data_IF_231182671388
#
_entry.id   IF_231182671388
#
_cell.length_a   1.000
_cell.length_b   1.000
_cell.length_c   1.000
_cell.angle_alpha   90.00
_cell.angle_beta   90.00
_cell.angle_gamma   90.00
#
_symmetry.space_group_name_H-M   'P 1'
#
loop_
_entity.id
_entity.type
_entity.pdbx_description
1 polymer ?
#
# COMPACT_ATOMS: atom_id res chain seq x y z
N UNK A 1 -9.53 -7.66 38.02
CA UNK A 1 -8.46 -7.69 37.12
C UNK A 1 -7.45 -8.10 37.28
N UNK A 2 -6.42 -8.85 36.25
CA UNK A 2 -5.11 -9.01 37.00
C UNK A 2 -4.65 -7.98 36.62
N UNK A 3 -2.90 -8.09 37.65
CA UNK A 3 -2.14 -7.16 37.53
C UNK A 3 -0.92 -7.70 37.05
N UNK A 4 -0.89 -8.68 36.80
CA UNK A 4 0.91 -8.76 35.93
C UNK A 4 0.18 -10.12 34.84
N UNK A 5 0.92 -10.04 33.74
CA UNK A 5 1.04 -10.66 32.70
C UNK A 5 0.91 -12.55 32.89
N UNK A 6 1.78 -12.61 34.05
CA UNK A 6 1.66 -14.14 34.80
C UNK A 6 0.78 -14.47 35.17
N UNK A 7 0.09 -13.32 36.12
CA UNK A 7 -1.08 -13.98 37.01
C UNK A 7 -2.37 -14.25 35.98
N UNK A 8 -2.53 -13.73 34.83
CA UNK A 8 -3.30 -13.87 33.59
C UNK A 8 -2.99 -15.09 33.12
N UNK A 9 -1.73 -15.14 32.48
CA UNK A 9 -1.20 -17.03 32.47
C UNK A 9 -1.09 -18.07 33.11
N UNK A 10 -1.11 -17.68 34.27
CA UNK A 10 -1.42 -18.89 35.26
C UNK A 10 -2.86 -18.89 35.66
N UNK A 11 -3.82 -17.89 35.08
CA UNK A 11 -5.15 -18.30 35.53
C UNK A 11 -5.84 -19.04 34.26
N UNK A 12 -5.06 -18.61 33.26
CA UNK A 12 -5.52 -19.42 31.83
C UNK A 12 -5.54 -21.13 32.09
N UNK A 13 -4.18 -21.32 32.68
CA UNK A 13 -3.66 -22.33 32.50
C UNK A 13 -4.73 -22.98 33.85
N UNK A 14 -4.89 -22.61 35.09
CA UNK A 14 -6.24 -23.09 35.92
C UNK A 14 -7.79 -23.44 35.14
N UNK A 15 -7.56 -22.65 34.15
CA UNK A 15 -9.01 -22.90 33.03
C UNK A 15 -9.08 -24.28 32.24
N UNK A 16 -7.70 -24.97 32.07
CA UNK A 16 -7.48 -25.99 31.41
C UNK A 16 -6.96 -25.50 29.47
N UNK A 17 -6.71 -24.22 29.92
CA UNK A 17 -6.21 -23.95 28.80
C UNK A 17 -4.42 -24.45 28.50
N UNK A 18 -4.12 -25.02 27.40
CA UNK A 18 -2.81 -25.60 27.18
C UNK A 18 -2.01 -24.34 26.88
N UNK A 19 -1.09 -23.81 27.70
CA UNK A 19 0.13 -23.08 27.65
C UNK A 19 1.30 -23.74 27.68
N UNK A 20 2.49 -23.54 26.73
CA UNK A 20 3.76 -23.80 27.14
C UNK A 20 4.35 -23.40 28.41
N UNK A 21 5.55 -24.74 28.46
CA UNK A 21 5.87 -24.43 29.71
C UNK A 21 6.80 -23.48 30.02
N UNK A 22 7.76 -23.40 28.58
CA UNK A 22 8.53 -22.49 28.46
C UNK A 22 8.27 -20.79 28.85
N UNK A 23 7.77 -20.58 30.04
CA UNK A 23 7.49 -19.13 30.43
C UNK A 23 8.52 -19.20 31.38
N UNK A 24 9.04 -17.59 31.40
CA UNK A 24 9.79 -16.89 32.75
C UNK A 24 9.55 -15.83 32.57
N UNK A 25 9.62 -15.13 34.14
CA UNK A 25 9.75 -13.79 34.49
C UNK A 25 11.00 -13.44 34.97
N UNK A 26 11.01 -12.45 34.44
CA UNK A 26 12.92 -11.99 34.16
C UNK A 26 12.96 -10.29 34.96
N UNK A 27 14.09 -10.27 34.95
CA UNK A 27 14.46 -9.10 35.30
C UNK A 27 15.41 -8.50 34.65
N UNK A 28 14.93 -7.03 33.64
CA UNK A 28 15.80 -6.23 33.20
C UNK A 28 16.41 -6.86 31.62
N UNK A 29 16.64 -6.05 30.55
CA UNK A 29 17.16 -6.83 29.39
C UNK A 29 17.98 -8.31 29.37
N UNK A 30 19.47 -8.24 30.33
CA UNK A 30 19.78 -9.05 30.66
C UNK A 30 19.29 -10.83 30.83
N UNK A 31 17.81 -10.22 31.82
CA UNK A 31 17.23 -11.79 32.11
C UNK A 31 16.64 -12.65 31.17
N UNK A 32 16.00 -11.35 30.06
CA UNK A 32 15.24 -11.76 28.88
C UNK A 32 16.07 -12.51 27.93
N UNK A 33 17.65 -12.23 27.29
CA UNK A 33 19.22 -12.28 26.50
C UNK A 33 19.24 -13.50 27.25
N UNK A 34 19.41 -14.09 28.51
CA UNK A 34 19.45 -15.26 28.87
C UNK A 34 18.50 -16.73 28.85
N UNK A 35 17.37 -16.03 28.80
CA UNK A 35 16.25 -16.53 28.54
C UNK A 35 16.17 -17.29 26.88
N UNK A 36 16.68 -16.22 26.05
CA UNK A 36 16.70 -16.43 24.55
C UNK A 36 18.10 -17.39 24.44
N UNK A 37 18.55 -17.62 25.01
CA UNK A 37 20.18 -18.15 24.93
C UNK A 37 19.73 -19.65 25.55
N UNK A 38 18.77 -19.55 26.67
CA UNK A 38 18.57 -20.72 26.85
C UNK A 38 17.32 -21.50 26.09
N UNK A 39 16.36 -20.76 25.68
CA UNK A 39 15.73 -21.47 24.26
C UNK A 39 16.39 -21.65 23.19
N UNK A 40 17.62 -21.01 22.91
CA UNK A 40 17.68 -21.03 21.28
C UNK A 40 18.28 -22.79 21.80
N UNK A 41 19.42 -23.49 22.60
CA UNK A 41 19.81 -24.73 22.88
C UNK A 41 18.68 -25.46 22.52
N UNK A 42 17.44 -25.32 23.27
CA UNK A 42 16.32 -26.46 23.00
C UNK A 42 15.84 -26.35 21.84
N UNK A 43 15.85 -25.44 21.03
CA UNK A 43 15.27 -25.11 19.96
C UNK A 43 14.68 -26.39 19.03
N UNK A 44 15.85 -26.71 18.64
CA UNK A 44 15.60 -28.43 17.90
C UNK A 44 14.81 -29.40 18.40
N UNK A 45 15.07 -29.35 19.96
CA UNK A 45 14.29 -30.39 20.24
C UNK A 45 13.12 -29.88 21.08
N UNK A 46 12.12 -28.77 21.03
CA UNK A 46 10.64 -28.93 20.90
C UNK A 46 10.21 -29.24 19.67
N UNK A 47 8.69 -29.85 20.39
CA UNK A 47 7.99 -30.54 19.36
C UNK A 47 7.22 -29.81 18.75
N UNK A 48 7.69 -28.31 18.26
CA UNK A 48 7.06 -27.49 17.61
C UNK A 48 7.89 -26.89 17.25
N UNK A 49 7.88 -25.98 15.80
CA UNK A 49 8.79 -24.79 15.44
C UNK A 49 8.67 -23.67 16.14
N UNK A 50 9.69 -22.80 16.61
CA UNK A 50 10.05 -21.11 16.84
C UNK A 50 10.81 -20.77 16.49
N UNK A 51 10.78 -19.14 16.02
CA UNK A 51 11.14 -18.22 15.26
C UNK A 51 12.27 -17.30 16.55
N UNK A 52 11.70 -17.37 17.39
CA UNK A 52 12.21 -16.57 18.65
C UNK A 52 11.39 -16.77 19.76
N UNK A 53 11.10 -15.58 20.52
CA UNK A 53 11.12 -15.63 22.21
C UNK A 53 10.32 -13.77 21.97
N UNK A 54 9.15 -14.04 22.85
CA UNK A 54 8.74 -13.05 22.71
C UNK A 54 8.59 -12.06 23.72
N UNK A 55 9.24 -11.08 24.35
CA UNK A 55 9.54 -10.13 25.63
C UNK A 55 8.29 -9.75 25.90
N UNK A 56 7.86 -9.44 26.75
CA UNK A 56 6.53 -8.43 27.52
C UNK A 56 6.78 -7.91 28.68
N UNK A 57 6.21 -6.46 28.75
CA UNK A 57 6.29 -6.19 30.25
C UNK A 57 5.46 -6.68 30.93
N UNK A 58 5.79 -7.27 32.03
CA UNK A 58 4.45 -8.24 33.30
C UNK A 58 3.56 -7.00 33.75
N UNK A 59 3.73 -6.04 34.14
CA UNK A 59 2.82 -5.26 34.69
C UNK A 59 1.97 -4.77 33.56
N UNK A 60 0.14 -4.95 33.84
CA UNK A 60 -0.41 -4.49 33.05
C UNK A 60 -1.03 -3.09 32.40
N UNK A 61 -0.90 -2.28 33.88
CA UNK A 61 -0.99 -1.08 34.18
C UNK A 61 -0.14 -0.17 33.01
N UNK A 62 1.22 -1.13 33.22
CA UNK A 62 2.26 -0.13 32.03
C UNK A 62 2.08 -0.70 31.43
N UNK A 63 1.85 -1.81 30.82
CA UNK A 63 1.65 -1.97 28.53
C UNK A 63 0.16 -0.63 28.38
N UNK A 64 -1.11 -0.86 29.59
CA UNK A 64 -1.94 0.19 28.87
C UNK A 64 -1.54 1.95 28.49
N UNK A 65 -0.70 2.07 29.64
CA UNK A 65 0.17 3.44 30.18
C UNK A 65 0.98 3.44 28.58
N UNK A 66 1.71 2.23 27.94
CA UNK A 66 2.70 2.45 26.65
C UNK A 66 1.47 2.25 25.28
N UNK A 67 0.86 1.09 25.77
CA UNK A 67 -0.08 1.67 24.79
C UNK A 67 0.82 1.01 23.12
N UNK A 68 -0.09 1.33 22.10
CA UNK A 68 -0.35 0.95 20.55
C UNK A 68 0.64 2.11 19.37
N UNK A 69 1.27 1.36 18.79
CA UNK A 69 1.41 1.94 17.19
C UNK A 69 0.61 1.42 16.69
N UNK A 70 0.23 1.81 14.85
CA UNK A 70 -0.95 1.27 14.00
C UNK A 70 -0.54 -0.22 13.55
N UNK A 71 0.15 -0.88 13.95
CA UNK A 71 -0.07 -2.72 13.88
C UNK A 71 1.09 -3.56 14.87
N UNK A 72 1.19 -2.38 15.66
CA UNK A 72 2.00 -3.36 17.29
C UNK A 72 1.87 -2.66 18.81
N UNK A 73 2.01 -3.85 19.43
CA UNK A 73 2.17 -2.69 21.24
C UNK A 73 3.89 -2.00 21.67
N UNK A 74 3.58 -1.47 21.90
CA UNK A 74 4.74 -0.59 22.27
C UNK A 74 5.27 -1.53 23.82
N UNK A 75 4.97 -2.41 24.28
CA UNK A 75 5.08 -3.45 25.42
C UNK A 75 5.86 -4.61 25.66
N UNK A 76 5.56 -5.16 23.73
CA UNK A 76 6.06 -6.03 23.77
C UNK A 76 7.23 -6.16 22.63
N UNK A 77 8.30 -7.17 22.38
CA UNK A 77 8.71 -7.44 21.30
C UNK A 77 9.01 -8.92 20.97
N UNK A 78 9.17 -9.19 19.03
CA UNK A 78 10.00 -10.26 19.68
C UNK A 78 11.16 -10.69 18.99
N UNK A 79 11.68 -11.49 19.55
CA UNK A 79 13.19 -11.23 19.55
C UNK A 79 13.47 -12.62 19.08
N UNK A 80 14.16 -12.65 17.69
CA UNK A 80 14.44 -13.75 16.50
C UNK A 80 15.25 -14.36 17.13
N UNK A 81 15.28 -15.57 16.73
CA UNK A 81 16.66 -16.53 16.37
C UNK A 81 16.97 -15.68 15.16
N UNK A 82 18.70 -15.91 14.83
CA UNK A 82 19.41 -16.09 13.48
C UNK A 82 18.68 -16.93 13.01
N UNK A 83 17.92 -16.13 11.52
CA UNK A 83 17.31 -16.93 10.81
C UNK A 83 18.47 -18.01 9.81
N UNK A 84 17.92 -19.54 9.54
CA UNK A 84 18.53 -20.61 9.13
C UNK A 84 19.03 -20.43 7.67
N UNK A 85 20.38 -20.01 7.95
CA UNK A 85 21.16 -19.84 6.04
C UNK A 85 22.37 -21.05 6.06
N UNK A 86 21.74 -21.43 4.87
CA UNK A 86 22.27 -22.55 3.56
C UNK A 86 22.86 -21.75 2.66
N UNK A 87 23.68 -22.71 1.80
CA UNK A 87 24.67 -22.48 0.38
C UNK A 87 24.10 -23.00 -0.81
N UNK A 88 23.69 -22.09 -1.69
CA UNK A 88 23.16 -23.17 -2.49
C UNK A 88 23.44 -21.79 -4.28
N UNK A 89 23.30 -22.83 -5.10
CA UNK A 89 23.62 -22.26 -6.58
C UNK A 89 22.42 -21.54 -7.21
N UNK A 90 22.82 -20.52 -7.72
CA UNK A 90 21.70 -20.29 -8.68
C UNK A 90 21.82 -20.66 -10.39
N UNK A 91 20.63 -20.98 -10.51
CA UNK A 91 20.50 -21.84 -11.94
C UNK A 91 19.72 -20.89 -12.93
N UNK A 92 19.15 -20.10 -12.87
CA UNK A 92 18.46 -18.89 -13.09
C UNK A 92 18.09 -18.08 -12.70
N UNK A 93 17.26 -16.83 -13.65
CA UNK A 93 16.73 -15.73 -12.52
C UNK A 93 15.21 -15.30 -13.34
N UNK A 94 13.92 -15.50 -12.45
CA UNK A 94 12.90 -15.49 -13.06
C UNK A 94 12.15 -14.55 -12.76
N UNK A 95 11.38 -13.42 -13.47
CA UNK A 95 11.19 -12.14 -13.42
C UNK A 95 9.37 -12.05 -13.17
N UNK A 96 8.72 -11.74 -12.10
CA UNK A 96 7.89 -12.52 -11.19
C UNK A 96 7.06 -10.50 -11.53
N UNK A 97 6.33 -10.61 -12.02
CA UNK A 97 5.01 -9.50 -12.52
C UNK A 97 3.93 -8.80 -11.52
N UNK A 98 4.61 -8.12 -10.72
CA UNK A 98 3.21 -8.10 -9.24
C UNK A 98 2.24 -7.37 -9.72
N UNK A 99 1.22 -7.24 -8.89
CA UNK A 99 -0.36 -6.88 -9.54
C UNK A 99 -0.17 -5.35 -9.51
N UNK A 100 0.21 -4.68 -9.68
CA UNK A 100 0.77 -2.97 -9.60
C UNK A 100 1.99 -2.78 -10.77
N UNK A 101 2.43 -4.20 -11.40
CA UNK A 101 3.42 -3.94 -12.57
C UNK A 101 4.48 -4.06 -12.00
N UNK A 102 5.35 -4.23 -10.38
CA UNK A 102 6.74 -4.18 -10.26
C UNK A 102 6.76 -5.59 -11.14
N UNK A 103 8.36 -5.40 -11.29
CA UNK A 103 8.97 -6.66 -11.77
C UNK A 103 9.74 -7.02 -10.41
N UNK A 104 9.63 -8.14 -9.74
CA UNK A 104 10.82 -8.98 -8.87
C UNK A 104 11.60 -9.69 -9.69
N UNK A 105 12.57 -9.93 -9.08
CA UNK A 105 13.65 -11.05 -9.80
C UNK A 105 13.32 -12.19 -8.91
N UNK A 106 13.25 -13.28 -8.96
CA UNK A 106 13.51 -14.09 -8.19
C UNK A 106 14.47 -15.43 -8.24
N UNK A 107 15.47 -15.36 -7.86
CA UNK A 107 16.22 -16.80 -7.63
C UNK A 107 15.77 -18.24 -7.74
N UNK A 108 16.53 -18.92 -8.81
CA UNK A 108 16.15 -20.04 -9.20
C UNK A 108 17.03 -21.14 -8.57
N UNK A 109 17.24 -21.75 -7.60
CA UNK A 109 18.08 -22.56 -6.91
C UNK A 109 18.32 -23.74 -7.17
N UNK A 110 18.97 -24.44 -7.01
CA UNK A 110 19.39 -25.67 -6.33
C UNK A 110 19.03 -25.94 -5.52
N UNK A 111 18.03 -27.14 -5.17
CA UNK A 111 16.93 -27.28 -4.46
C UNK A 111 18.10 -27.33 -2.77
N UNK A 112 17.58 -26.63 -2.18
CA UNK A 112 19.13 -26.89 -0.54
C UNK A 112 17.64 -26.66 0.86
N UNK A 113 17.99 -27.24 1.31
CA UNK A 113 17.22 -27.99 2.68
C UNK A 113 17.73 -26.67 3.96
N UNK A 114 17.11 -25.61 3.93
CA UNK A 114 17.24 -24.54 5.03
C UNK A 114 15.90 -24.67 5.97
N UNK A 115 16.64 -25.10 7.19
CA UNK A 115 15.95 -25.50 8.72
C UNK A 115 14.76 -26.50 8.76
N UNK A 116 14.96 -27.02 7.52
CA UNK A 116 13.82 -28.41 7.60
C UNK A 116 13.10 -28.32 6.14
N UNK A 117 13.42 -27.32 5.53
CA UNK A 117 12.04 -27.27 3.99
C UNK A 117 13.26 -26.70 3.35
N UNK A 118 13.10 -27.70 1.98
CA UNK A 118 13.99 -27.62 0.93
C UNK A 118 13.41 -26.26 0.07
N UNK A 119 13.88 -25.32 0.11
CA UNK A 119 14.17 -24.06 -0.75
C UNK A 119 14.48 -23.81 -2.64
N UNK A 120 14.07 -23.58 -3.19
CA UNK A 120 14.01 -23.34 -4.37
C UNK A 120 13.80 -22.42 -5.44
N UNK A 121 13.71 -21.30 -4.32
CA UNK A 121 13.22 -19.94 -4.96
C UNK A 121 13.42 -19.24 -3.49
N UNK A 122 14.27 -17.88 -4.15
CA UNK A 122 14.69 -16.57 -3.33
C UNK A 122 14.37 -15.38 -4.00
N UNK A 123 13.49 -14.45 -2.89
CA UNK A 123 13.67 -13.24 -3.65
C UNK A 123 14.85 -12.46 -3.91
N UNK A 124 15.44 -11.84 -4.93
CA UNK A 124 16.48 -10.94 -4.81
C UNK A 124 16.31 -9.12 -4.90
N UNK A 125 14.86 -8.91 -4.29
CA UNK A 125 14.02 -7.70 -3.96
C UNK A 125 13.58 -6.61 -5.26
N UNK A 126 14.81 -6.32 -5.67
CA UNK A 126 15.10 -5.23 -7.18
C UNK A 126 16.38 -5.22 -7.88
N UNK A 127 16.96 -4.29 -9.08
CA UNK A 127 17.73 -4.31 -9.78
C UNK A 127 19.11 -3.46 -8.59
N UNK A 128 18.91 -2.39 -7.75
CA UNK A 128 19.44 -2.18 -7.09
C UNK A 128 20.33 -3.05 -6.39
N UNK A 129 19.66 -4.19 -5.49
CA UNK A 129 20.18 -5.15 -4.69
C UNK A 129 20.95 -5.92 -5.30
N UNK A 130 20.37 -6.00 -7.11
CA UNK A 130 21.46 -7.16 -7.44
C UNK A 130 22.34 -6.69 -7.69
N UNK A 131 22.49 -5.32 -7.91
CA UNK A 131 23.87 -4.85 -8.67
C UNK A 131 24.83 -4.29 -7.11
N UNK A 132 24.07 -4.22 -6.63
CA UNK A 132 24.88 -3.75 -4.78
C UNK A 132 25.66 -5.18 -4.52
N UNK A 133 25.01 -6.35 -4.30
CA UNK A 133 24.83 -7.67 -4.24
C UNK A 133 26.06 -8.53 -5.36
N UNK A 134 26.01 -8.00 -6.08
CA UNK A 134 26.37 -8.34 -7.45
C UNK A 134 26.46 -9.78 -7.85
N UNK A 135 25.21 -10.18 -8.06
CA UNK A 135 24.43 -11.25 -8.34
C UNK A 135 24.35 -11.54 -9.99
N UNK A 136 24.45 -12.37 -10.24
CA UNK A 136 24.48 -13.16 -11.48
C UNK A 136 23.98 -14.88 -11.65
N UNK A 137 23.54 -15.30 -12.91
CA UNK A 137 22.89 -16.49 -13.02
C UNK A 137 24.33 -17.27 -12.94
N UNK A 138 24.51 -18.49 -12.50
CA UNK A 138 25.47 -19.42 -11.42
C UNK A 138 26.35 -19.12 -10.50
N UNK A 139 26.02 -18.05 -10.09
CA UNK A 139 26.78 -17.32 -8.89
C UNK A 139 26.15 -18.94 -7.75
N UNK A 140 27.09 -18.55 -6.55
CA UNK A 140 26.99 -19.58 -5.17
C UNK A 140 26.62 -18.23 -4.05
N UNK A 141 25.39 -18.84 -3.31
CA UNK A 141 25.03 -17.49 -2.57
C UNK A 141 24.40 -17.89 -1.10
N UNK A 142 24.59 -17.12 -0.46
CA UNK A 142 24.28 -17.77 0.87
C UNK A 142 22.32 -17.30 0.87
N UNK A 143 21.86 -18.53 1.00
CA UNK A 143 20.19 -18.17 1.06
C UNK A 143 19.78 -18.21 2.45
N UNK A 144 18.98 -17.45 3.12
CA UNK A 144 18.50 -16.81 4.27
C UNK A 144 16.97 -17.55 3.85
N UNK A 145 16.02 -18.02 5.44
CA UNK A 145 14.50 -18.14 5.32
C UNK A 145 14.21 -18.03 7.18
N UNK A 146 13.35 -16.87 7.13
CA UNK A 146 13.22 -16.94 8.19
C UNK A 146 11.31 -17.27 8.57
N UNK A 147 11.54 -18.48 9.37
CA UNK A 147 10.12 -18.70 9.50
C UNK A 147 9.06 -18.78 8.55
N UNK A 148 8.13 -18.98 8.32
CA UNK A 148 6.96 -19.28 7.17
C UNK A 148 7.34 -17.90 5.79
N UNK A 149 8.35 -17.44 6.13
CA UNK A 149 8.36 -15.86 5.17
C UNK A 149 9.18 -16.70 3.72
N UNK A 150 8.84 -15.45 2.70
CA UNK A 150 9.49 -16.21 1.33
C UNK A 150 10.98 -16.28 1.70
N UNK A 151 11.81 -17.15 1.12
CA UNK A 151 13.35 -16.89 1.13
C UNK A 151 13.87 -15.75 0.52
N UNK A 152 14.81 -15.36 0.96
CA UNK A 152 16.13 -13.81 0.31
C UNK A 152 17.34 -14.30 -0.19
N UNK A 153 18.01 -13.70 -1.36
CA UNK A 153 19.68 -14.33 -1.16
C UNK A 153 20.43 -12.85 -0.56
N UNK A 154 20.95 -13.28 0.44
CA UNK A 154 21.62 -12.80 1.85
C UNK A 154 23.16 -11.76 0.65
N UNK A 155 23.58 -12.58 0.05
CA UNK A 155 25.19 -12.48 -0.21
C UNK A 155 25.90 -13.19 -1.47
N UNK A 156 26.41 -13.22 -2.31
CA UNK A 156 27.34 -14.09 -3.33
C UNK A 156 28.48 -14.49 -2.40
N UNK A 157 28.45 -15.99 -2.48
CA UNK A 157 29.59 -16.34 -1.30
C UNK A 157 30.76 -16.57 -2.34
N UNK A 158 30.59 -17.43 -4.08
CA UNK A 158 31.20 -17.24 -4.97
C UNK A 158 31.55 -16.76 -6.51
N UNK A 159 31.18 -16.16 -7.30
CA UNK A 159 30.41 -15.95 -8.69
C UNK A 159 30.73 -17.50 -9.31
N UNK A 160 29.99 -17.57 -10.12
CA UNK A 160 29.82 -18.46 -11.34
C UNK A 160 30.89 -17.79 -12.90
N UNK A 161 30.43 -18.60 -13.72
CA UNK A 161 31.57 -18.31 -15.01
C UNK A 161 30.97 -16.50 -15.78
N UNK A 162 29.93 -16.10 -15.31
CA UNK A 162 29.22 -14.57 -16.07
C UNK A 162 29.87 -14.04 -14.69
N UNK A 163 30.79 -12.75 -15.04
CA UNK A 163 31.32 -11.36 -14.71
C UNK A 163 30.04 -10.50 -15.03
N UNK A 164 29.81 -9.46 -13.79
CA UNK A 164 29.11 -8.83 -13.72
C UNK A 164 27.39 -9.29 -12.93
N UNK A 165 26.68 -8.13 -12.97
CA UNK A 165 25.07 -8.33 -11.88
C UNK A 165 24.01 -8.79 -13.17
N UNK A 166 23.26 -9.38 -13.19
CA UNK A 166 22.12 -9.47 -13.74
C UNK A 166 21.49 -8.53 -14.08
N UNK A 167 21.14 -8.36 -15.58
CA UNK A 167 20.19 -6.65 -15.62
C UNK A 167 18.32 -7.73 -15.71
N UNK A 168 17.58 -6.56 -15.12
CA UNK A 168 16.09 -6.61 -15.67
C UNK A 168 15.43 -6.42 -16.82
N UNK A 169 15.11 -7.55 -17.69
CA UNK A 169 14.93 -6.93 -18.58
C UNK A 169 14.15 -5.50 -19.09
N UNK A 170 14.16 -4.72 -20.50
CA UNK A 170 13.13 -3.49 -20.18
C UNK A 170 11.95 -3.40 -20.98
N UNK A 171 11.73 -4.98 -21.54
CA UNK A 171 10.34 -5.12 -21.92
C UNK A 171 9.64 -5.82 -20.76
N UNK A 172 8.34 -5.90 -20.40
CA UNK A 172 7.16 -6.66 -19.40
C UNK A 172 7.25 -8.05 -20.03
N UNK A 173 8.07 -9.33 -18.91
CA UNK A 173 7.25 -10.84 -19.58
C UNK A 173 6.47 -10.88 -19.97
N UNK A 174 5.36 -10.50 -19.64
CA UNK A 174 3.82 -10.90 -19.77
C UNK A 174 2.88 -10.35 -20.57
N UNK A 175 3.45 -9.32 -20.77
CA UNK A 175 2.93 -8.40 -22.05
C UNK A 175 3.67 -7.63 -22.99
N UNK A 176 5.07 -7.95 -22.90
CA UNK A 176 6.02 -6.82 -23.55
C UNK A 176 6.07 -5.36 -23.77
N UNK A 177 5.06 -4.79 -23.63
CA UNK A 177 5.59 -3.33 -22.98
C UNK A 177 6.66 -2.85 -22.49
N UNK A 178 6.61 -1.62 -22.53
CA UNK A 178 7.81 -1.34 -22.45
C UNK A 178 8.08 -0.74 -20.85
N UNK A 179 8.99 -1.04 -20.07
CA UNK A 179 9.31 -1.17 -18.54
C UNK A 179 9.81 0.19 -18.41
N UNK A 180 9.36 0.98 -16.82
CA UNK A 180 9.58 2.32 -16.67
C UNK A 180 10.39 2.47 -15.15
N UNK A 181 11.30 2.78 -14.86
CA UNK A 181 11.92 3.05 -13.77
C UNK A 181 10.71 3.69 -13.05
N UNK A 182 10.66 3.50 -11.64
CA UNK A 182 9.99 4.47 -11.00
C UNK A 182 10.07 4.21 -9.42
N UNK A 183 11.21 4.84 -9.23
CA UNK A 183 12.12 4.68 -7.94
C UNK A 183 13.05 3.72 -7.88
N UNK A 184 13.00 2.67 -7.02
CA UNK A 184 13.66 1.84 -7.25
C UNK A 184 13.31 0.40 -7.83
N UNK A 185 12.05 0.57 -8.27
CA UNK A 185 11.54 -0.31 -8.92
C UNK A 185 11.43 -0.45 -10.58
N UNK A 186 11.35 -1.47 -11.38
CA UNK A 186 11.05 -1.56 -12.60
C UNK A 186 9.76 -2.09 -12.81
N UNK A 187 8.94 -1.17 -13.70
CA UNK A 187 7.34 -1.06 -13.84
C UNK A 187 6.80 -1.42 -14.80
N UNK A 188 6.21 -2.48 -15.48
CA UNK A 188 5.20 -2.56 -16.56
C UNK A 188 4.23 -1.48 -16.29
N UNK A 189 3.99 -0.32 -17.34
CA UNK A 189 3.05 1.03 -17.10
C UNK A 189 1.96 0.28 -18.16
N UNK A 190 1.80 -0.92 -18.66
CA UNK A 190 0.21 -1.25 -18.97
C UNK A 190 -0.55 -1.91 -18.44
N UNK A 191 -1.27 -0.71 -17.30
CA UNK A 191 -1.85 -1.34 -16.28
C UNK A 191 -3.21 -1.73 -16.96
N UNK A 192 -4.31 -1.71 -17.61
CA UNK A 192 -5.20 -2.11 -18.44
C UNK A 192 -5.17 -3.02 -19.02
N UNK A 193 -4.06 -3.40 -19.74
CA UNK A 193 -4.38 -4.38 -20.57
C UNK A 193 -2.88 -5.59 -20.13
N UNK A 194 -2.03 -5.65 -19.18
CA UNK A 194 -0.64 -6.73 -19.03
C UNK A 194 -1.30 -8.09 -18.11
N UNK A 195 -1.77 -8.79 -18.88
CA UNK A 195 -2.00 -10.71 -18.24
C UNK A 195 -1.40 -10.38 -16.88
N UNK A 196 -0.46 -10.28 -16.17
CA UNK A 196 0.18 -10.10 -14.77
C UNK A 196 -0.79 -9.11 -13.27
N UNK A 197 -1.53 -8.01 -14.29
CA UNK A 197 -1.78 -7.42 -13.66
C UNK A 197 -3.69 -7.45 -13.53
N UNK A 198 -3.98 -8.03 -14.37
CA UNK A 198 -5.31 -7.88 -15.02
C UNK A 198 -5.96 -8.44 -13.78
N UNK A 199 -5.94 -9.38 -12.84
CA UNK A 199 -6.87 -9.89 -11.87
C UNK A 199 -6.94 -8.65 -10.77
N UNK A 200 -5.81 -8.20 -10.20
CA UNK A 200 -5.46 -6.60 -9.11
C UNK A 200 -6.09 -5.30 -9.63
N UNK A 201 -6.11 -5.22 -11.43
CA UNK A 201 -6.74 -4.55 -11.92
C UNK A 201 -8.15 -4.33 -11.87
N UNK A 202 -8.70 -5.61 -12.14
CA UNK A 202 -10.44 -5.49 -12.82
C UNK A 202 -10.49 -5.46 -11.00
N UNK A 203 -10.26 -6.36 -9.98
CA UNK A 203 -10.95 -6.35 -8.58
C UNK A 203 -11.10 -4.47 -7.84
N UNK A 204 -9.87 -3.59 -8.49
CA UNK A 204 -9.57 -2.34 -8.25
C UNK A 204 -11.06 -1.65 -9.03
N UNK A 205 -10.87 -2.06 -10.27
CA UNK A 205 -12.10 -1.18 -10.80
C UNK A 205 -13.53 -1.45 -10.55
N UNK A 206 -13.75 -2.88 -10.43
CA UNK A 206 -14.73 -3.42 -9.71
C UNK A 206 -15.30 -3.00 -8.22
N UNK A 207 -14.49 -1.98 -7.23
CA UNK A 207 -14.70 -2.03 -5.71
C UNK A 207 -15.78 -1.10 -5.63
N UNK A 208 -16.11 -1.20 -4.48
CA UNK A 208 -16.60 -0.24 -3.97
C UNK A 208 -17.22 1.33 -4.56
N UNK A 209 -15.27 1.59 -4.33
CA UNK A 209 -15.05 3.12 -4.52
C UNK A 209 -14.98 3.41 -5.78
N UNK A 210 -14.96 3.21 -6.72
CA UNK A 210 -14.74 2.96 -8.20
C UNK A 210 -15.92 2.29 -8.74
N UNK A 211 -16.29 1.67 -9.62
CA UNK A 211 -17.25 1.44 -10.44
C UNK A 211 -18.15 0.81 -9.88
N UNK A 212 -18.08 0.00 -8.69
CA UNK A 212 -18.73 -0.43 -7.48
C UNK A 212 -19.67 -1.66 -8.46
N UNK A 213 -19.26 -2.56 -8.98
CA UNK A 213 -19.64 -4.09 -9.51
C UNK A 213 -19.53 -5.21 -8.16
N UNK A 214 -20.59 -4.70 -7.88
CA UNK A 214 -21.71 -5.78 -6.60
C UNK A 214 -21.16 -7.30 -7.60
N UNK A 215 -20.68 -8.43 -6.87
CA UNK A 215 -20.31 -9.75 -7.28
C UNK A 215 -19.08 -10.02 -8.33
N UNK A 216 -18.37 -8.71 -8.46
CA UNK A 216 -17.07 -9.21 -9.20
C UNK A 216 -16.22 -8.93 -8.11
N UNK A 217 -16.13 -9.75 -7.15
CA UNK A 217 -14.95 -9.36 -6.09
C UNK A 217 -13.62 -10.65 -6.79
N UNK A 218 -12.93 -10.67 -5.96
CA UNK A 218 -11.31 -11.97 -6.14
C UNK A 218 -11.71 -12.89 -6.89
N UNK A 219 -12.12 -13.80 -6.31
CA UNK A 219 -12.37 -15.29 -6.61
C UNK A 219 -13.60 -15.00 -8.15
N UNK A 220 -14.26 -14.01 -8.33
CA UNK A 220 -14.90 -14.21 -9.38
C UNK A 220 -14.02 -13.39 -10.60
N UNK A 221 -13.51 -12.95 -10.41
CA UNK A 221 -12.47 -12.13 -11.25
C UNK A 221 -11.53 -13.16 -11.54
N UNK A 222 -10.81 -14.52 -10.88
CA UNK A 222 -9.91 -15.40 -11.01
C UNK A 222 -10.67 -16.00 -11.98
N UNK A 223 -12.09 -16.38 -11.69
CA UNK A 223 -12.49 -17.73 -13.23
C UNK A 223 -13.20 -17.13 -13.95
N UNK A 224 -13.53 -15.44 -13.84
CA UNK A 224 -13.89 -15.27 -15.50
C UNK A 224 -12.53 -14.98 -16.37
N UNK A 225 -11.28 -14.15 -15.68
CA UNK A 225 -10.23 -14.20 -16.34
C UNK A 225 -9.74 -15.79 -16.48
N UNK A 226 -9.24 -16.43 -16.02
CA UNK A 226 -8.69 -18.00 -15.92
C UNK A 226 -9.47 -18.61 -17.24
N UNK A 227 -10.75 -18.78 -17.17
CA UNK A 227 -11.84 -19.16 -18.44
C UNK A 227 -11.39 -18.58 -19.20
N UNK A 228 -10.46 -17.32 -19.59
CA UNK A 228 -10.75 -16.49 -20.54
C UNK A 228 -11.74 -15.74 -21.37
N UNK A 229 -13.27 -15.58 -20.46
CA UNK A 229 -14.19 -14.49 -20.55
C UNK A 229 -14.01 -13.37 -20.08
N UNK A 230 -12.68 -12.50 -19.41
CA UNK A 230 -12.04 -11.13 -19.65
C UNK A 230 -10.96 -10.98 -19.53
N UNK A 231 -10.48 -10.28 -20.07
CA UNK A 231 -9.56 -10.10 -20.58
C UNK A 231 -8.26 -8.56 -20.17
N UNK A 232 -9.61 -7.71 -20.12
CA UNK A 232 -9.31 -6.33 -19.31
C UNK A 232 -10.72 -5.98 -18.76
N UNK A 233 -10.99 -4.84 -18.35
CA UNK A 233 -12.23 -4.25 -17.73
C UNK A 233 -12.76 -3.94 -18.57
N UNK A 234 -12.58 -3.64 -19.80
CA UNK A 234 -13.67 -3.04 -21.14
C UNK A 234 -14.50 -4.76 -21.20
N UNK A 235 -14.05 -5.69 -21.03
CA UNK A 235 -14.44 -7.07 -21.70
C UNK A 235 -15.26 -7.39 -20.68
N UNK A 236 -15.51 -7.33 -19.44
CA UNK A 236 -16.31 -6.96 -18.25
C UNK A 236 -17.48 -6.46 -18.55
N UNK A 237 -17.98 -5.47 -19.92
CA UNK A 237 -19.24 -4.71 -20.54
C UNK A 237 -19.55 -5.71 -21.86
N UNK A 238 -18.60 -6.44 -22.26
CA UNK A 238 -19.33 -7.88 -23.31
C UNK A 238 -20.12 -8.78 -22.74
N UNK A 239 -20.26 -8.95 -21.76
CA UNK A 239 -20.68 -10.57 -20.65
C UNK A 239 -22.15 -10.19 -20.92
N UNK A 240 -22.78 -11.27 -21.29
CA UNK A 240 -23.97 -11.60 -21.44
C UNK A 240 -24.70 -13.14 -20.57
N UNK A 241 -25.53 -12.68 -20.68
CA UNK A 241 -26.28 -13.63 -19.91
C UNK A 241 -26.13 -15.10 -20.74
N UNK A 242 -25.50 -16.31 -19.80
CA UNK A 242 -25.44 -17.64 -20.70
C UNK A 242 -24.27 -18.11 -20.38
N UNK A 243 -23.08 -16.30 -20.52
CA UNK A 243 -21.60 -16.39 -20.89
C UNK A 243 -20.85 -16.95 -19.38
N UNK A 244 -21.76 -16.76 -17.76
CA UNK A 244 -20.87 -16.95 -16.94
C UNK A 244 -21.97 -18.02 -15.85
N UNK A 245 -22.66 -18.66 -16.55
CA UNK A 245 -23.87 -19.72 -15.66
C UNK A 245 -23.38 -21.54 -16.04
N UNK A 246 -22.16 -21.72 -16.66
CA UNK A 246 -21.30 -22.39 -16.88
C UNK A 246 -20.28 -22.62 -15.51
N UNK A 247 -19.48 -21.86 -15.44
CA UNK A 247 -18.58 -21.58 -14.15
C UNK A 247 -18.92 -22.05 -12.79
N UNK A 248 -18.45 -22.88 -12.38
CA UNK A 248 -18.66 -23.37 -10.89
C UNK A 248 -18.35 -21.91 -9.75
N UNK A 249 -19.65 -22.26 -8.80
CA UNK A 249 -19.79 -20.97 -7.72
C UNK A 249 -20.66 -19.51 -8.66
N UNK A 250 -21.49 -19.79 -9.84
CA UNK A 250 -22.41 -18.73 -10.43
C UNK A 250 -23.52 -19.15 -11.06
N UNK A 251 -24.53 -18.94 -9.79
CA UNK A 251 -25.88 -19.63 -10.63
C UNK A 251 -26.69 -18.47 -11.00
N UNK A 252 -27.64 -18.99 -11.82
CA UNK A 252 -28.45 -17.58 -12.38
C UNK A 252 -28.65 -16.53 -12.30
N UNK A 253 -28.94 -16.54 -10.47
CA UNK A 253 -29.60 -15.77 -10.12
C UNK A 253 -28.33 -14.77 -10.00
N UNK A 254 -27.06 -15.50 -9.58
CA UNK A 254 -25.84 -14.43 -9.48
C UNK A 254 -25.26 -13.83 -10.56
N UNK A 255 -25.64 -14.63 -11.87
CA UNK A 255 -25.48 -14.37 -13.30
C UNK A 255 -25.96 -12.79 -13.69
N UNK A 256 -27.50 -12.85 -13.47
CA UNK A 256 -28.15 -11.82 -13.38
C UNK A 256 -27.91 -10.55 -12.90
N UNK A 257 -27.61 -11.09 -11.30
CA UNK A 257 -27.36 -9.75 -10.14
C UNK A 257 -25.88 -9.19 -11.03
N UNK A 258 -24.77 -10.06 -11.51
CA UNK A 258 -23.51 -9.49 -11.84
C UNK A 258 -23.87 -8.09 -13.04
N UNK A 259 -24.19 -9.44 -14.03
CA UNK A 259 -24.83 -8.08 -14.76
C UNK A 259 -25.98 -7.04 -15.18
N UNK A 260 -27.09 -6.84 -13.85
CA UNK A 260 -27.24 -5.79 -13.34
C UNK A 260 -26.46 -4.71 -12.60
N UNK A 261 -25.39 -5.16 -12.06
CA UNK A 261 -24.51 -4.42 -11.55
C UNK A 261 -23.34 -3.99 -12.70
N UNK A 262 -23.35 -4.73 -13.66
CA UNK A 262 -22.26 -4.03 -14.88
C UNK A 262 -22.86 -3.21 -15.43
N UNK A 263 -24.65 -3.43 -15.83
CA UNK A 263 -25.23 -2.01 -16.47
C UNK A 263 -25.24 -0.87 -15.57
N UNK A 264 -25.98 -0.91 -14.58
CA UNK A 264 -25.75 0.03 -13.30
C UNK A 264 -24.30 1.06 -12.78
N UNK A 265 -23.23 0.43 -13.13
CA UNK A 265 -21.51 1.06 -13.41
C UNK A 265 -21.16 1.91 -14.76
N UNK A 266 -22.57 1.67 -15.13
CA UNK A 266 -22.14 2.47 -16.55
C UNK A 266 -22.47 4.32 -16.14
N UNK A 267 -23.63 3.97 -15.23
CA UNK A 267 -23.32 5.59 -14.83
C UNK A 267 -22.91 6.19 -13.62
N UNK A 268 -21.68 6.50 -13.36
CA UNK A 268 -21.01 6.85 -12.55
C UNK A 268 -20.43 8.06 -12.69
N UNK A 269 -20.01 8.47 -11.51
CA UNK A 269 -19.22 10.25 -11.78
C UNK A 269 -17.75 10.11 -11.94
N UNK A 270 -17.53 11.42 -12.28
CA UNK A 270 -15.96 11.11 -12.83
C UNK A 270 -15.00 11.04 -12.40
N UNK A 271 -14.79 11.29 -11.04
CA UNK A 271 -13.70 11.24 -10.36
C UNK A 271 -13.53 9.60 -9.79
N UNK A 272 -14.97 8.92 -9.65
CA UNK A 272 -14.99 7.59 -9.42
C UNK A 272 -13.98 6.84 -10.69
N UNK A 273 -14.71 7.24 -11.74
CA UNK A 273 -14.29 6.83 -13.19
C UNK A 273 -12.33 6.86 -13.39
N UNK A 274 -11.93 8.09 -12.87
CA UNK A 274 -10.38 8.31 -13.24
C UNK A 274 -10.11 6.86 -11.64
N UNK A 275 -10.74 7.42 -10.34
CA UNK A 275 -9.68 6.56 -9.76
C UNK A 275 -10.06 4.51 -10.18
N UNK A 276 -11.39 4.12 -10.91
CA UNK A 276 -11.15 3.26 -11.40
C UNK A 276 -10.16 2.34 -12.17
N UNK A 277 -9.74 3.34 -13.14
CA UNK A 277 -8.70 3.36 -14.04
C UNK A 277 -7.39 2.95 -13.58
N UNK A 278 -7.03 2.77 -12.09
CA UNK A 278 -6.11 2.33 -11.53
C UNK A 278 -5.00 3.25 -12.02
N UNK A 279 -4.76 4.28 -12.27
CA UNK A 279 -3.56 4.78 -12.43
C UNK A 279 -2.80 5.48 -11.64
N UNK A 280 -1.45 5.15 -11.62
CA UNK A 280 -0.44 5.08 -10.43
C UNK A 280 -0.08 6.55 -9.65
N UNK A 281 -0.22 6.35 -8.50
CA UNK A 281 -0.33 7.40 -7.61
C UNK A 281 -1.86 8.29 -7.21
N UNK A 282 -2.78 7.72 -8.20
CA UNK A 282 -3.96 8.40 -8.16
C UNK A 282 -4.96 7.88 -7.48
N UNK A 283 -5.28 7.91 -6.29
CA UNK A 283 -5.85 8.02 -5.32
C UNK A 283 -6.97 8.60 -5.65
N UNK A 284 -8.64 8.41 -5.24
CA UNK A 284 -9.63 9.03 -4.77
C UNK A 284 -9.64 10.36 -4.86
N UNK A 285 -8.95 10.63 -3.85
CA UNK A 285 -8.38 12.64 -3.42
C UNK A 285 -8.03 13.16 -4.84
N UNK A 286 -7.10 12.26 -5.49
CA UNK A 286 -6.28 12.96 -6.50
C UNK A 286 -7.21 13.07 -8.31
N UNK A 287 -8.26 11.68 -8.08
CA UNK A 287 -8.93 11.90 -8.64
C UNK A 287 -10.04 13.02 -8.96
N UNK A 288 -10.65 13.13 -7.67
CA UNK A 288 -11.15 14.28 -7.28
C UNK A 288 -10.76 16.07 -8.32
N UNK A 289 -9.43 16.04 -7.62
CA UNK A 289 -8.93 16.80 -8.16
C UNK A 289 -8.44 17.27 -9.56
N UNK A 290 -8.32 16.07 -10.05
CA UNK A 290 -8.32 16.02 -11.79
C UNK A 290 -9.36 16.37 -12.32
N UNK A 291 -10.67 15.94 -11.87
CA UNK A 291 -12.32 16.28 -12.13
C UNK A 291 -12.45 17.69 -12.21
N UNK A 292 -11.87 18.15 -10.83
CA UNK A 292 -11.95 19.64 -10.46
C UNK A 292 -11.03 20.31 -11.43
N UNK A 293 -9.70 20.07 -11.63
CA UNK A 293 -9.24 21.12 -12.50
C UNK A 293 -9.45 20.85 -14.22
N UNK A 294 -9.86 19.58 -14.53
CA UNK A 294 -9.74 19.47 -16.31
C UNK A 294 -11.02 18.80 -16.49
N UNK A 295 -12.03 19.01 -15.54
CA UNK A 295 -13.54 18.27 -15.83
C UNK A 295 -13.49 17.26 -16.34
N UNK A 296 -12.93 16.50 -17.86
CA UNK A 296 -13.28 15.35 -18.04
C UNK A 296 -12.08 14.28 -18.43
N UNK A 297 -12.14 13.07 -19.21
CA UNK A 297 -10.79 12.10 -19.16
C UNK A 297 -10.04 12.74 -20.33
N UNK A 298 -10.70 13.17 -21.46
CA UNK A 298 -10.29 14.02 -23.16
C UNK A 298 -9.62 15.29 -22.36
N UNK A 299 -9.54 16.09 -22.03
CA UNK A 299 -9.04 16.97 -21.25
C UNK A 299 -7.14 16.62 -20.66
N UNK A 300 -7.73 15.71 -19.52
CA UNK A 300 -6.70 14.78 -18.59
C UNK A 300 -5.80 14.66 -19.88
N UNK A 301 -6.15 13.57 -20.88
CA UNK A 301 -5.22 13.24 -21.39
C UNK A 301 -4.57 13.55 -22.35
N UNK A 302 -4.52 14.87 -22.60
CA UNK A 302 -3.99 16.01 -23.63
C UNK A 302 -3.03 16.92 -22.62
N UNK A 303 -3.44 17.14 -21.14
CA UNK A 303 -2.38 17.84 -20.33
C UNK A 303 -1.10 17.07 -20.34
N UNK A 304 -0.09 18.25 -20.49
CA UNK A 304 1.58 17.76 -20.30
C UNK A 304 1.52 17.77 -18.99
N UNK A 305 2.82 17.88 -18.85
CA UNK A 305 3.39 16.95 -17.28
C UNK A 305 3.40 18.41 -16.55
N UNK A 306 3.78 19.49 -17.21
CA UNK A 306 4.00 20.60 -16.74
C UNK A 306 2.60 21.53 -16.36
N UNK A 307 1.35 21.34 -17.18
CA UNK A 307 -0.07 21.60 -16.60
C UNK A 307 -0.31 20.45 -15.89
N UNK A 308 -0.45 19.32 -15.93
CA UNK A 308 -0.70 18.27 -14.05
C UNK A 308 -0.34 19.17 -13.03
N UNK A 309 1.68 19.16 -12.90
CA UNK A 309 2.33 19.31 -12.32
C UNK A 309 1.96 20.80 -11.13
N UNK A 310 1.83 21.55 -12.40
CA UNK A 310 1.33 23.11 -11.90
C UNK A 310 -0.23 23.48 -11.18
N UNK A 311 -0.32 22.39 -10.81
CA UNK A 311 -2.28 22.27 -10.32
C UNK A 311 -1.50 21.40 -8.01
N UNK A 312 -2.43 22.46 -7.67
CA UNK A 312 -2.44 22.50 -6.38
C UNK A 312 -2.76 20.44 -6.25
N UNK A 313 -1.51 20.22 -5.24
CA UNK A 313 -2.00 18.70 -5.00
C UNK A 313 -1.58 17.50 -6.44
N UNK A 314 -1.35 18.01 -6.73
CA UNK A 314 -0.47 17.02 -7.94
C UNK A 314 0.73 17.50 -8.31
N UNK A 315 2.15 16.64 -7.60
CA UNK A 315 2.95 16.94 -7.49
C UNK A 315 3.81 16.40 -8.91
N UNK A 316 5.09 16.61 -9.36
CA UNK A 316 5.72 16.07 -10.32
C UNK A 316 5.64 14.45 -10.80
N UNK A 317 5.60 13.63 -9.42
CA UNK A 317 5.94 12.51 -9.81
C UNK A 317 4.07 11.71 -10.23
N UNK A 318 3.15 12.52 -9.74
CA UNK A 318 1.87 12.10 -10.09
C UNK A 318 1.04 12.71 -11.74
N UNK A 319 2.20 13.92 -12.11
CA UNK A 319 1.96 14.47 -13.39
C UNK A 319 2.75 13.53 -14.62
N UNK A 320 3.86 13.01 -14.20
CA UNK A 320 4.92 11.82 -14.85
C UNK A 320 3.56 11.01 -14.87
N UNK A 321 3.11 10.29 -13.80
CA UNK A 321 2.37 8.79 -14.41
C UNK A 321 1.13 8.92 -14.95
N UNK A 322 0.57 10.10 -14.53
CA UNK A 322 -0.68 10.42 -15.41
C UNK A 322 -0.45 10.22 -17.00
N UNK A 323 0.71 11.71 -16.91
CA UNK A 323 0.88 11.42 -18.77
C UNK A 323 1.69 10.30 -19.04
N UNK A 324 2.20 9.33 -18.57
CA UNK A 324 2.90 8.29 -18.89
C UNK A 324 1.52 7.25 -18.83
N UNK A 325 0.27 7.26 -18.66
CA UNK A 325 -0.85 6.24 -18.95
C UNK A 325 -1.08 6.51 -20.07
N UNK A 326 -1.56 7.87 -20.10
CA UNK A 326 -2.69 8.44 -21.20
C UNK A 326 -1.48 8.37 -22.43
N UNK A 327 -0.22 7.77 -22.65
CA UNK A 327 0.59 7.60 -23.37
C UNK A 327 0.53 6.17 -24.48
N UNK A 328 0.60 5.58 -23.03
CA UNK A 328 -0.07 4.07 -23.80
C UNK A 328 -1.15 3.75 -23.99
N UNK A 329 -0.88 2.96 -25.56
CA UNK A 329 -1.98 3.32 -26.33
C UNK A 329 -2.88 2.37 -26.35
N UNK A 330 -2.21 0.93 -25.59
CA UNK A 330 -3.52 0.21 -24.63
C UNK A 330 -4.77 0.30 -24.00
N UNK A 331 -3.87 1.48 -23.29
CA UNK A 331 -4.95 1.76 -22.01
C UNK A 331 -5.63 2.93 -22.60
N UNK A 332 -5.63 3.91 -23.69
CA UNK A 332 -6.40 4.77 -23.96
C UNK A 332 -7.40 3.69 -24.69
N UNK A 333 -7.21 3.04 -25.89
CA UNK A 333 -7.90 1.86 -26.01
C UNK A 333 -9.58 1.35 -25.39
N UNK A 334 -8.68 1.01 -23.96
CA UNK A 334 -9.23 0.62 -23.03
C UNK A 334 -10.70 1.25 -22.83
N UNK A 335 -10.21 2.88 -22.84
CA UNK A 335 -10.88 4.01 -21.93
C UNK A 335 -11.91 4.38 -23.20
N UNK A 336 -11.52 4.90 -24.45
CA UNK A 336 -12.27 4.81 -25.57
C UNK A 336 -13.20 3.52 -25.85
N UNK A 337 -12.80 2.55 -25.78
CA UNK A 337 -14.22 1.45 -25.80
C UNK A 337 -14.98 0.90 -24.70
N UNK A 338 -14.78 1.91 -23.42
CA UNK A 338 -15.56 2.04 -22.56
C UNK A 338 -16.85 2.89 -22.51
N UNK A 339 -16.17 4.16 -23.03
CA UNK A 339 -17.08 4.49 -23.67
C UNK A 339 -17.94 4.54 -24.49
N UNK A 340 -17.88 3.43 -25.57
CA UNK A 340 -18.44 2.85 -27.06
C UNK A 340 -19.67 1.89 -26.16
N UNK A 341 -19.19 1.41 -25.31
CA UNK A 341 -20.00 0.35 -24.66
C UNK A 341 -20.82 1.31 -23.79
N UNK A 342 -20.71 2.14 -23.52
CA UNK A 342 -21.87 3.31 -23.35
C UNK A 342 -21.94 3.48 -21.39
N UNK A 343 -20.29 3.30 -21.29
CA UNK A 343 -19.75 4.04 -20.09
C UNK A 343 -20.02 5.38 -20.23
N UNK A 344 -21.02 6.31 -19.19
CA UNK A 344 -21.20 7.98 -19.46
C UNK A 344 -20.66 8.65 -18.24
N UNK A 345 -19.58 8.94 -17.76
CA UNK A 345 -19.36 9.12 -16.62
C UNK A 345 -19.86 10.85 -16.41
N UNK A 346 -20.69 10.86 -15.72
CA UNK A 346 -21.38 12.38 -15.52
C UNK A 346 -19.98 13.41 -14.22
N UNK A 347 -20.17 14.36 -14.67
CA UNK A 347 -19.82 15.38 -13.84
C UNK A 347 -20.68 15.51 -12.90
N UNK A 348 -20.10 14.89 -11.33
CA UNK A 348 -20.87 15.05 -10.45
C UNK A 348 -21.28 16.38 -10.04
N UNK A 349 -22.03 17.08 -9.46
CA UNK A 349 -22.53 18.15 -8.89
C UNK A 349 -21.55 18.07 -7.47
N UNK A 350 -20.45 18.24 -7.10
CA UNK A 350 -19.67 18.58 -6.58
C UNK A 350 -20.63 19.19 -5.27
N UNK A 351 -21.36 18.91 -4.13
CA UNK A 351 -22.32 19.18 -3.15
C UNK A 351 -22.13 20.32 -3.24
N UNK A 352 -22.73 21.89 -3.43
CA UNK A 352 -22.38 22.70 -2.51
C UNK A 352 -22.59 23.08 -1.73
N UNK A 353 -21.68 22.33 -0.64
CA UNK A 353 -21.67 22.36 0.73
C UNK A 353 -22.14 23.88 0.95
N UNK A 354 -23.31 23.98 1.93
CA UNK A 354 -23.94 25.31 1.66
C UNK A 354 -23.01 26.40 1.26
N UNK A 355 -22.71 27.14 0.50
CA UNK A 355 -21.77 28.53 0.77
C UNK A 355 -22.91 29.54 1.56
N UNK A 356 -23.42 29.21 2.48
CA UNK A 356 -23.63 30.09 2.93
C UNK A 356 -22.25 31.30 3.05
N UNK A 357 -22.47 31.93 1.87
CA UNK A 357 -21.09 33.11 2.46
C UNK A 357 -19.56 33.34 2.45
N UNK A 358 -19.23 33.05 1.57
CA UNK A 358 -17.47 33.37 1.62
C UNK A 358 -16.88 32.51 1.19
N UNK A 359 -15.37 32.32 0.63
CA UNK A 359 -14.49 31.68 -0.16
C UNK A 359 -14.18 31.40 1.13
N UNK A 360 -14.06 30.04 1.37
CA UNK A 360 -13.35 29.07 2.29
C UNK A 360 -11.93 29.14 2.17
N UNK A 361 -11.43 30.21 3.61
CA UNK A 361 -9.95 31.01 3.69
C UNK A 361 -9.21 29.94 3.95
N UNK A 362 -9.26 28.74 3.93
CA UNK A 362 -8.96 27.43 4.34
C UNK A 362 -8.20 26.71 2.92
N UNK A 363 -8.75 26.76 1.88
CA UNK A 363 -8.53 25.97 0.33
C UNK A 363 -7.12 26.22 -0.28
N UNK A 364 -6.19 25.67 -0.62
CA UNK A 364 -5.15 25.84 -1.12
C UNK A 364 -3.75 26.59 0.08
N UNK A 365 -4.54 26.70 1.29
CA UNK A 365 -3.47 27.49 2.52
C UNK A 365 -2.97 26.52 3.11
N UNK A 366 -1.52 27.32 3.82
CA UNK A 366 -0.41 26.19 4.60
C UNK A 366 -1.04 26.89 5.58
N UNK A 367 -0.92 25.53 6.63
CA UNK A 367 -0.82 25.88 7.94
C UNK A 367 -0.26 24.73 9.09
N UNK A 368 0.08 25.31 9.90
CA UNK A 368 0.81 24.49 11.41
C UNK A 368 0.22 24.75 12.49
N UNK A 369 -0.18 24.21 13.44
CA UNK A 369 -0.76 23.60 14.71
C UNK A 369 0.59 24.06 15.47
N UNK A 370 0.45 24.85 16.65
CA UNK A 370 1.07 25.00 17.97
C UNK A 370 0.79 25.11 19.42
N UNK A 371 0.97 24.52 19.91
CA UNK A 371 0.28 24.77 21.77
C UNK A 371 -0.78 23.92 22.20
N UNK A 372 -1.52 24.08 22.82
CA UNK A 372 -2.88 23.38 23.53
C UNK A 372 -4.11 23.60 22.95
N UNK A 373 -5.04 22.96 22.52
CA UNK A 373 -6.55 23.33 22.11
C UNK A 373 -7.51 23.03 22.65
N UNK A 374 -8.32 23.57 22.64
CA UNK A 374 -9.45 23.33 23.87
C UNK A 374 -10.59 22.90 23.61
N UNK A 375 -11.33 23.03 22.24
CA UNK A 375 -11.91 22.26 21.56
C UNK A 375 -11.92 21.36 20.44
N UNK A 376 -11.18 21.38 19.79
CA UNK A 376 -10.17 20.60 18.87
C UNK A 376 -9.11 19.62 19.78
N UNK A 377 -8.54 18.38 19.35
CA UNK A 377 -7.84 18.00 19.31
C UNK A 377 -6.52 18.20 18.59
N UNK A 378 -5.17 18.82 18.32
CA UNK A 378 -5.04 18.91 17.02
C UNK A 378 -4.64 17.91 15.57
N UNK A 379 -4.55 16.64 16.34
CA UNK A 379 -4.98 15.68 15.20
C UNK A 379 -6.72 15.74 14.61
N UNK A 380 -7.26 16.50 15.10
CA UNK A 380 -8.52 16.82 14.60
C UNK A 380 -8.65 17.82 13.62
N UNK A 381 -7.96 18.77 14.32
CA UNK A 381 -7.62 20.17 13.71
C UNK A 381 -7.24 20.00 12.16
N UNK A 382 -6.15 19.37 12.29
CA UNK A 382 -5.14 19.05 11.06
C UNK A 382 -6.04 18.43 9.86
N UNK A 383 -7.32 17.52 10.16
CA UNK A 383 -8.00 16.61 9.53
C UNK A 383 -8.90 17.74 9.19
N UNK A 384 -9.52 18.36 9.73
CA UNK A 384 -10.55 19.71 9.52
C UNK A 384 -9.72 20.14 8.08
N UNK A 385 -8.44 20.93 8.27
CA UNK A 385 -7.65 21.80 7.35
C UNK A 385 -7.60 20.89 6.09
N UNK A 386 -7.02 19.46 6.50
CA UNK A 386 -7.34 18.62 4.96
C UNK A 386 -8.42 18.09 4.82
N UNK A 387 -9.67 18.22 4.92
CA UNK A 387 -10.64 17.70 4.57
C UNK A 387 -11.34 18.91 3.57
N UNK A 388 -11.15 20.08 4.32
CA UNK A 388 -11.35 21.19 3.13
C UNK A 388 -10.17 21.91 2.37
N UNK A 389 -8.92 20.83 2.20
CA UNK A 389 -7.86 21.00 0.87
C UNK A 389 -6.92 22.05 1.22
N UNK A 390 -7.01 22.47 2.41
CA UNK A 390 -5.41 22.76 3.13
C UNK A 390 -4.33 22.08 3.47
N UNK A 391 -3.27 22.92 3.62
CA UNK A 391 -2.27 21.45 4.25
C UNK A 391 -1.60 21.58 5.02
N UNK A 392 -1.21 20.55 5.86
CA UNK A 392 -0.67 20.78 7.04
C UNK A 392 1.04 20.20 7.56
N UNK A 393 1.47 21.90 7.29
CA UNK A 393 3.00 21.60 7.97
C UNK A 393 3.89 21.29 9.35
N UNK A 394 4.80 20.30 8.99
CA UNK A 394 5.35 20.62 10.10
C UNK A 394 6.17 21.32 10.72
N UNK A 395 6.55 22.69 9.67
CA UNK A 395 7.98 22.99 10.19
C UNK A 395 7.36 24.28 9.89
N UNK A 396 8.12 25.38 10.42
CA UNK A 396 7.76 26.66 10.49
C UNK A 396 8.68 27.44 8.82
N UNK A 397 8.00 27.98 8.06
CA UNK A 397 8.24 27.92 6.65
C UNK A 397 7.92 29.61 6.53
N UNK A 398 8.77 30.44 5.53
CA UNK A 398 8.49 31.59 5.47
C UNK A 398 6.92 31.73 4.50
N UNK A 399 6.87 30.71 3.61
CA UNK A 399 5.61 30.54 2.80
C UNK A 399 4.52 30.19 3.40
N UNK A 400 4.86 29.79 4.89
CA UNK A 400 3.22 29.41 5.63
C UNK A 400 2.12 30.09 5.67
N UNK A 401 0.76 30.38 5.26
CA UNK A 401 -0.11 31.07 5.24
C UNK A 401 -0.44 31.19 6.63
N UNK A 402 -1.10 30.42 7.40
CA UNK A 402 -1.65 30.53 8.40
C UNK A 402 -0.57 29.74 9.87
N UNK A 403 -0.62 30.24 10.92
CA UNK A 403 0.30 29.21 12.27
C UNK A 403 -1.30 29.74 13.00
N UNK A 404 -1.45 28.52 13.24
CA UNK A 404 -2.68 28.59 14.58
C UNK A 404 -2.07 28.12 15.69
N UNK A 405 -2.52 29.35 17.13
CA UNK A 405 -1.84 28.94 18.51
C UNK A 405 -2.88 28.86 19.50
N UNK A 406 -2.81 27.72 19.74
CA UNK A 406 -3.53 27.59 21.05
C UNK A 406 -2.80 28.09 22.39
N UNK A 407 -3.09 27.29 23.65
CA UNK A 407 -2.56 27.43 25.06
C UNK A 407 -1.48 26.80 24.78
N UNK A 408 -0.58 27.90 25.58
CA UNK A 408 1.25 27.84 25.95
C UNK A 408 1.65 27.00 24.62
N UNK A 409 1.96 27.60 24.04
CA UNK A 409 2.39 27.55 22.46
C UNK A 409 4.41 27.53 22.44
N UNK A 410 4.73 26.29 21.78
CA UNK A 410 6.32 25.89 21.71
C UNK A 410 6.87 26.93 21.18
N UNK A 411 7.83 26.27 20.73
CA UNK A 411 9.25 27.26 19.86
C UNK A 411 8.98 27.20 18.47
N UNK A 412 7.67 26.48 18.20
CA UNK A 412 7.18 27.18 16.25
C UNK A 412 6.31 28.60 16.62
N UNK A 413 5.63 28.82 17.32
CA UNK A 413 5.27 30.61 18.05
C UNK A 413 6.57 31.60 17.88
N UNK A 414 7.80 31.33 19.05
CA UNK A 414 8.94 32.34 18.58
C UNK A 414 9.33 32.56 17.21
N UNK A 415 9.49 30.87 16.33
CA UNK A 415 9.69 31.35 15.10
C UNK A 415 8.92 32.13 14.24
N UNK A 416 7.31 31.48 14.55
CA UNK A 416 6.74 32.49 13.39
C UNK A 416 6.79 33.76 13.66
N UNK A 417 6.52 34.24 14.58
CA UNK A 417 7.06 35.51 15.36
C UNK A 417 8.18 36.02 14.48
N UNK A 418 9.35 35.67 14.68
CA UNK A 418 10.46 36.48 14.19
C UNK A 418 10.45 35.87 12.75
N UNK A 419 9.91 35.34 12.00
CA UNK A 419 9.03 35.34 10.43
C UNK A 419 8.24 36.23 9.69
N UNK A 420 7.37 36.82 11.07
CA UNK A 420 6.73 37.68 10.36
C UNK A 420 5.54 36.83 10.00
N UNK A 421 5.26 36.43 10.67
CA UNK A 421 3.63 35.19 9.74
C UNK A 421 2.68 35.43 10.57
N UNK A 422 1.38 34.70 9.47
CA UNK A 422 -0.27 35.39 10.11
C UNK A 422 -0.27 34.20 11.37
N UNK A 423 -0.73 34.96 12.67
CA UNK A 423 -1.16 34.04 13.97
C UNK A 423 -2.04 34.20 13.70
N UNK A 424 -2.74 33.49 14.10
CA UNK A 424 -4.13 33.09 14.47
C UNK A 424 -4.71 32.50 15.98
N UNK A 425 -5.36 32.57 16.63
CA UNK A 425 -6.10 31.71 17.83
C UNK A 425 -6.60 30.89 17.50
N UNK A 426 -7.55 29.88 18.27
CA UNK A 426 -8.26 28.95 17.81
C UNK A 426 -9.61 29.33 17.31
N UNK A 427 -10.35 30.21 18.32
CA UNK A 427 -11.25 31.41 17.73
C UNK A 427 -11.04 31.76 16.74
N UNK A 428 -10.54 32.07 15.87
CA UNK A 428 -10.01 32.76 14.69
C UNK A 428 -9.93 31.82 13.70
N UNK A 429 -9.10 30.62 14.06
CA UNK A 429 -9.23 29.15 13.28
C UNK A 429 -10.67 28.74 13.11
N UNK A 430 -11.73 28.62 14.04
CA UNK A 430 -13.04 28.31 14.10
C UNK A 430 -13.81 29.30 13.07
N UNK A 431 -13.66 30.31 12.95
CA UNK A 431 -13.84 31.49 12.48
C UNK A 431 -13.56 31.07 10.68
N UNK A 432 -12.45 30.99 10.71
CA UNK A 432 -11.77 30.23 9.58
C UNK A 432 -12.50 28.99 8.83
N UNK A 433 -13.28 28.30 9.61
CA UNK A 433 -13.59 27.03 8.73
C UNK A 433 -14.85 26.91 9.68
N UNK A 434 -15.57 28.26 9.52
CA UNK A 434 -17.03 27.86 9.71
C UNK A 434 -17.40 27.17 10.78
N UNK A 435 -17.04 27.07 11.57
CA UNK A 435 -17.44 26.10 12.32
C UNK A 435 -17.88 26.66 14.38
#
# INVERSE_FOLDING_TARGET
AFKTQIELINKLKSLGINIDKNIRVVRGIRGALDFFDDIAKIRDALPFEIDGIVIKVNDILLQKQLGEISKSPRWAAAYKFSAKQEISSIVDIEISVGRTGILTPVAILEPVNVGGVVVRRATLHNQDEINKKNIDIGDRVLVERSGDVIPEVIKVISKGERSGAFELPNKCPCCRADIVIDGAAYRCMNELSCSCQIKGIIVHFASKRAMNIEGLGEKAVDKLVDAGLIKNVLDIYYLKQGDIGSIDGFGKKSEENLLNAIEKSKNISYDRFIYALGIRHVGEHIAGLLVKYFGDVNVIKNATVEDLSSKFGIGEEIGKSIYSFFREESNVNVITGLFEVGVAPYIADVPKEKTDGGSSGVFGKSFIFTGKFDDFTRDEAERLVKNMGGNVEKTVKKKLNYVVAGSNPGSKYDKAVKLHLNIINENDFKELINK
#
